data_IF_372159964704
#
_entry.id   IF_372159964704
#
_cell.length_a   1.000
_cell.length_b   1.000
_cell.length_c   1.000
_cell.angle_alpha   90.00
_cell.angle_beta   90.00
_cell.angle_gamma   90.00
#
_symmetry.space_group_name_H-M   'P 1'
#
loop_
_entity.id
_entity.type
_entity.pdbx_description
1 polymer ?
#
# COMPACT_ATOMS: atom_id res chain seq x y z
N UNK A 1 -2.09 -14.38 -26.01
CA UNK A 1 -2.97 -13.48 -24.71
C UNK A 1 -2.06 -12.72 -24.41
N UNK A 2 -2.65 -11.66 -24.04
CA UNK A 2 -1.90 -10.28 -23.15
C UNK A 2 -2.49 -10.30 -22.10
N UNK A 3 -2.04 -9.96 -20.79
CA UNK A 3 -2.36 -9.75 -19.46
C UNK A 3 -1.69 -8.79 -19.16
N UNK A 4 -2.33 -7.75 -18.52
CA UNK A 4 -2.64 -6.38 -17.71
C UNK A 4 -2.72 -6.66 -16.53
N UNK A 5 -1.71 -6.46 -15.34
CA UNK A 5 -2.18 -6.85 -13.85
C UNK A 5 -1.48 -5.06 -13.09
N UNK A 6 -2.57 -4.66 -12.63
CA UNK A 6 -1.98 -3.54 -11.53
C UNK A 6 -2.25 -4.05 -10.14
N UNK A 7 -0.97 -3.33 -8.96
CA UNK A 7 -0.88 -3.73 -7.89
C UNK A 7 -1.43 -2.37 -7.28
N UNK A 8 -2.16 -2.29 -6.67
CA UNK A 8 -1.95 -1.18 -5.93
C UNK A 8 -2.14 -1.53 -4.11
N UNK A 9 -1.17 -0.47 -3.37
CA UNK A 9 -1.49 -0.44 -1.55
C UNK A 9 -2.41 1.03 -1.45
N UNK A 10 -3.45 0.51 -0.72
CA UNK A 10 -4.06 1.23 -0.06
C UNK A 10 -4.03 1.03 1.66
N UNK A 11 -3.59 2.09 2.04
CA UNK A 11 -3.02 2.35 3.48
C UNK A 11 -4.92 2.47 4.53
N UNK A 12 -5.25 1.32 4.96
CA UNK A 12 -6.60 1.41 5.95
C UNK A 12 -6.75 2.62 7.00
N UNK A 13 -5.24 2.88 7.43
CA UNK A 13 -5.35 3.81 8.48
C UNK A 13 -5.68 5.16 7.96
N UNK A 14 -4.83 5.80 6.74
CA UNK A 14 -5.57 6.89 5.77
C UNK A 14 -7.21 6.76 5.33
N UNK A 15 -7.56 5.87 5.32
CA UNK A 15 -8.77 5.74 5.12
C UNK A 15 -10.06 5.90 6.03
N UNK A 16 -9.39 5.20 7.66
CA UNK A 16 -10.06 5.48 8.81
C UNK A 16 -10.12 7.19 9.21
N UNK A 17 -8.62 7.40 8.78
CA UNK A 17 -8.64 9.01 9.29
C UNK A 17 -9.62 9.71 8.61
N UNK A 18 -9.36 9.21 7.10
CA UNK A 18 -10.69 10.27 6.10
C UNK A 18 -12.02 9.84 7.01
N UNK A 19 -12.48 8.58 7.09
CA UNK A 19 -13.83 8.79 7.71
C UNK A 19 -14.33 9.07 9.10
N UNK A 20 -13.19 9.14 10.17
CA UNK A 20 -13.36 9.88 10.80
C UNK A 20 -13.59 11.25 10.87
N UNK A 21 -12.46 12.21 10.24
CA UNK A 21 -12.31 13.18 9.97
C UNK A 21 -13.63 13.73 9.61
N UNK A 22 -14.08 13.41 8.37
CA UNK A 22 -14.98 13.63 7.35
C UNK A 22 -16.73 13.13 8.15
N UNK A 23 -16.55 12.36 8.66
CA UNK A 23 -17.66 12.34 10.04
C UNK A 23 -17.77 13.38 11.11
N UNK A 24 -17.16 13.84 11.17
CA UNK A 24 -16.87 15.21 12.07
C UNK A 24 -17.21 16.61 11.60
N UNK A 25 -17.32 16.29 10.24
CA UNK A 25 -17.81 17.52 9.39
C UNK A 25 -19.06 17.45 8.96
N UNK A 26 -20.04 16.27 9.67
CA UNK A 26 -21.34 15.83 9.06
C UNK A 26 -22.64 17.42 8.47
N UNK A 27 -23.31 16.07 7.61
CA UNK A 27 -24.73 16.56 7.07
C UNK A 27 -24.34 17.54 5.33
N UNK A 28 -24.15 16.86 4.28
CA UNK A 28 -24.19 17.76 3.26
C UNK A 28 -25.79 17.85 2.77
N UNK A 29 -26.12 19.19 2.28
CA UNK A 29 -27.51 19.72 2.53
C UNK A 29 -27.28 20.75 2.61
N UNK A 30 -28.65 22.02 2.64
CA UNK A 30 -28.61 23.19 2.99
C UNK A 30 -27.91 23.73 4.63
N UNK A 31 -26.59 22.96 4.93
CA UNK A 31 -26.49 23.49 6.30
C UNK A 31 -24.76 22.73 6.83
N UNK A 32 -24.64 23.46 7.38
CA UNK A 32 -22.82 23.82 7.63
C UNK A 32 -23.22 22.83 8.86
N UNK A 33 -21.46 22.03 8.73
CA UNK A 33 -21.17 21.91 9.90
C UNK A 33 -19.12 21.90 9.52
N UNK A 34 -18.40 22.64 11.29
CA UNK A 34 -17.63 22.27 11.80
C UNK A 34 -17.92 22.21 13.33
N UNK A 35 -16.81 21.53 14.11
CA UNK A 35 -16.99 20.82 15.16
C UNK A 35 -17.04 22.21 16.24
N UNK A 36 -17.95 22.36 16.90
CA UNK A 36 -18.00 23.51 18.22
C UNK A 36 -19.23 22.53 19.18
N UNK A 37 -18.99 21.97 19.97
CA UNK A 37 -19.42 20.87 21.03
C UNK A 37 -18.68 21.24 22.22
N UNK A 38 -18.57 22.72 22.81
CA UNK A 38 -18.27 22.78 24.52
C UNK A 38 -18.71 23.73 24.11
N UNK A 39 -19.35 24.12 25.50
CA UNK A 39 -19.70 25.99 25.64
C UNK A 39 -18.81 26.63 25.95
N UNK A 40 -18.02 27.51 25.72
CA UNK A 40 -17.10 28.38 26.22
C UNK A 40 -15.84 28.58 25.59
N UNK A 41 -15.86 28.87 24.17
CA UNK A 41 -14.10 28.94 24.35
C UNK A 41 -13.74 30.39 23.39
N UNK A 42 -13.61 31.16 24.19
CA UNK A 42 -12.72 32.39 24.33
C UNK A 42 -11.70 32.35 22.90
N UNK A 43 -11.31 32.98 21.86
CA UNK A 43 -10.51 32.67 20.81
C UNK A 43 -9.07 33.36 21.90
N UNK A 44 -8.08 32.54 22.12
CA UNK A 44 -6.84 32.96 23.00
C UNK A 44 -5.59 31.83 22.02
N UNK A 45 -4.59 32.58 21.73
CA UNK A 45 -3.67 31.68 21.50
C UNK A 45 -2.85 31.54 22.61
N UNK A 46 -2.79 30.10 22.87
CA UNK A 46 -2.18 29.56 23.20
C UNK A 46 -1.54 28.28 22.86
N UNK A 47 -0.03 28.09 22.70
CA UNK A 47 0.89 26.85 22.53
C UNK A 47 0.43 25.46 23.17
N UNK A 48 0.10 24.92 23.28
CA UNK A 48 -0.28 23.84 23.96
C UNK A 48 1.28 22.42 23.33
N UNK A 49 2.33 23.31 24.48
CA UNK A 49 2.98 21.96 24.81
C UNK A 49 2.27 20.51 25.39
N UNK A 50 2.59 19.24 24.47
CA UNK A 50 2.20 18.00 25.10
C UNK A 50 0.98 17.58 24.30
N UNK A 51 1.27 16.58 23.34
CA UNK A 51 0.41 15.66 22.83
C UNK A 51 -0.65 16.12 22.39
N UNK A 52 -0.87 17.29 21.40
CA UNK A 52 -2.30 17.71 20.94
C UNK A 52 -2.65 17.30 19.17
N UNK A 53 -3.91 17.12 20.02
CA UNK A 53 -4.74 17.11 18.38
C UNK A 53 -4.80 18.55 17.96
N UNK A 54 -4.42 18.84 16.97
CA UNK A 54 -4.14 20.06 15.67
C UNK A 54 -5.58 20.65 16.23
N UNK A 55 -5.71 21.83 16.91
CA UNK A 55 -7.12 22.57 16.51
C UNK A 55 -6.51 23.38 15.75
N UNK A 56 -7.68 23.25 14.70
CA UNK A 56 -8.04 24.17 13.45
C UNK A 56 -9.24 25.27 13.84
N UNK A 57 -8.63 26.55 14.52
CA UNK A 57 -9.62 27.38 14.54
C UNK A 57 -9.65 28.74 13.58
N UNK A 58 -10.98 29.04 12.95
CA UNK A 58 -11.08 30.07 12.10
C UNK A 58 -11.99 31.14 12.47
N UNK A 59 -11.35 32.51 12.69
CA UNK A 59 -12.05 33.55 13.01
C UNK A 59 -12.17 33.88 11.43
N UNK A 60 -13.55 34.03 11.43
CA UNK A 60 -14.44 34.56 9.86
C UNK A 60 -15.15 33.03 9.08
N UNK A 61 -15.46 32.20 9.87
CA UNK A 61 -16.66 31.49 8.99
C UNK A 61 -17.07 31.13 7.68
N UNK A 62 -15.05 31.00 7.28
CA UNK A 62 -15.25 30.22 5.40
C UNK A 62 -14.28 28.88 5.68
N UNK A 63 -14.89 28.03 6.15
CA UNK A 63 -14.72 26.33 5.94
C UNK A 63 -13.97 26.44 4.75
N UNK A 64 -12.36 26.47 4.45
CA UNK A 64 -11.94 26.45 3.16
C UNK A 64 -11.75 24.86 2.86
N UNK A 65 -12.80 24.24 2.02
CA UNK A 65 -13.09 23.09 1.81
C UNK A 65 -11.78 22.74 1.15
N UNK A 66 -10.78 23.37 0.15
CA UNK A 66 -9.87 23.38 -0.29
C UNK A 66 -8.37 22.61 0.78
N UNK A 67 -8.38 23.70 1.77
CA UNK A 67 -7.26 23.53 2.35
C UNK A 67 -7.17 22.29 3.18
N UNK A 68 -8.80 21.54 3.47
CA UNK A 68 -8.76 20.18 3.78
C UNK A 68 -8.97 19.16 3.04
N UNK A 69 -9.17 19.52 1.58
CA UNK A 69 -8.70 18.56 0.66
C UNK A 69 -7.50 18.49 0.25
N UNK A 70 -6.69 19.32 0.11
CA UNK A 70 -5.42 19.44 0.19
C UNK A 70 -4.65 18.87 1.36
N UNK A 71 -5.02 19.08 2.17
CA UNK A 71 -4.07 17.93 3.47
C UNK A 71 -4.74 16.59 3.19
N UNK A 72 -5.81 16.30 2.75
CA UNK A 72 -6.24 14.84 2.14
C UNK A 72 -5.65 14.20 0.96
N UNK A 73 -5.38 14.62 0.15
CA UNK A 73 -4.70 14.90 -1.30
C UNK A 73 -3.33 14.20 -0.72
N UNK A 74 -2.42 15.15 0.28
CA UNK A 74 -0.99 15.11 1.29
C UNK A 74 -1.02 13.34 1.53
N UNK A 75 -1.95 12.68 1.94
CA UNK A 75 -1.77 11.39 2.56
C UNK A 75 -1.51 10.02 1.50
N UNK A 76 -1.40 10.30 0.39
CA UNK A 76 -1.60 9.31 -0.78
C UNK A 76 -2.14 8.07 -0.63
N UNK A 77 -3.37 8.19 -0.34
CA UNK A 77 -4.66 7.14 -0.20
C UNK A 77 -4.07 5.72 -1.22
N UNK A 78 -3.47 5.96 -2.33
CA UNK A 78 -3.11 4.74 -2.86
C UNK A 78 -1.91 4.69 -3.38
N UNK A 79 -1.26 3.91 -3.74
CA UNK A 79 0.10 3.81 -4.47
C UNK A 79 0.28 2.66 -5.43
N UNK A 80 0.57 2.95 -6.55
CA UNK A 80 0.81 1.66 -7.55
C UNK A 80 1.96 1.49 -7.28
N UNK A 81 1.83 -0.04 -7.34
CA UNK A 81 3.27 -0.80 -6.57
C UNK A 81 3.92 -1.28 -8.10
N UNK A 82 3.06 -1.17 -8.98
CA UNK A 82 3.82 -1.97 -9.89
C UNK A 82 2.40 -2.26 -11.23
N UNK A 83 2.56 -2.21 -12.21
CA UNK A 83 2.26 -2.40 -13.63
C UNK A 83 2.18 -3.19 -14.72
N UNK A 84 2.53 -4.65 -14.01
CA UNK A 84 3.35 -5.71 -14.87
C UNK A 84 2.24 -6.16 -16.55
N UNK A 85 2.48 -5.97 -17.77
CA UNK A 85 1.98 -6.30 -18.78
C UNK A 85 3.18 -7.13 -19.64
N UNK A 86 2.31 -8.56 -19.61
CA UNK A 86 2.90 -9.51 -20.98
C UNK A 86 2.17 -10.25 -21.31
N UNK A 87 2.90 -10.79 -22.54
CA UNK A 87 2.29 -11.61 -23.56
C UNK A 87 2.64 -12.64 -23.42
N UNK A 88 1.77 -14.49 -23.85
CA UNK A 88 2.54 -15.71 -23.35
C UNK A 88 1.34 -16.46 -24.55
N UNK A 89 1.87 -16.99 -25.12
CA UNK A 89 0.84 -18.26 -25.86
C UNK A 89 -0.10 -19.16 -24.84
N UNK A 90 -0.86 -19.69 -25.61
CA UNK A 90 -1.96 -20.66 -24.75
C UNK A 90 -1.16 -21.68 -24.50
N UNK A 91 -1.50 -22.67 -23.23
CA UNK A 91 -0.57 -23.50 -22.39
C UNK A 91 0.80 -23.19 -21.70
N UNK A 92 1.44 -22.09 -22.41
CA UNK A 92 3.10 -21.59 -22.45
C UNK A 92 2.82 -20.73 -20.84
N UNK A 93 3.65 -21.44 -20.59
CA UNK A 93 3.68 -20.22 -18.93
C UNK A 93 5.00 -19.20 -19.29
N UNK A 94 4.59 -17.94 -18.83
CA UNK A 94 5.29 -16.93 -18.61
C UNK A 94 5.57 -16.10 -16.96
N UNK A 95 6.03 -15.54 -16.66
CA UNK A 95 7.00 -15.02 -15.38
C UNK A 95 7.30 -13.62 -15.79
N UNK A 96 7.40 -12.66 -14.71
CA UNK A 96 7.42 -11.38 -14.67
C UNK A 96 8.24 -11.26 -13.26
N UNK A 97 9.42 -10.52 -13.13
CA UNK A 97 9.59 -9.67 -11.99
C UNK A 97 10.60 -8.49 -12.18
N UNK A 98 9.64 -8.04 -11.20
CA UNK A 98 10.65 -6.60 -11.18
C UNK A 98 10.80 -5.82 -9.39
N UNK A 99 11.93 -6.16 -9.38
CA UNK A 99 12.70 -5.41 -8.11
C UNK A 99 14.00 -5.75 -7.60
N UNK A 100 14.69 -6.42 -7.14
CA UNK A 100 15.91 -6.74 -6.21
C UNK A 100 16.35 -7.47 -5.61
N UNK A 101 17.72 -7.78 -5.55
CA UNK A 101 18.21 -9.14 -5.13
C UNK A 101 18.92 -8.25 -3.32
N UNK A 102 18.78 -9.11 -2.49
CA UNK A 102 19.69 -8.42 -1.35
C UNK A 102 20.12 -9.73 -0.65
N UNK A 103 21.12 -10.25 -0.38
CA UNK A 103 22.30 -11.04 0.22
C UNK A 103 21.87 -11.20 1.68
N UNK A 104 22.15 -12.47 2.29
CA UNK A 104 21.51 -12.98 3.58
C UNK A 104 23.05 -13.96 4.00
N UNK A 105 24.03 -13.42 4.88
CA UNK A 105 25.13 -14.63 5.34
C UNK A 105 24.24 -15.87 5.99
N UNK A 106 24.58 -16.66 5.46
CA UNK A 106 24.74 -18.45 5.51
C UNK A 106 25.65 -18.99 6.13
N UNK A 107 25.40 -19.51 7.30
CA UNK A 107 26.79 -20.02 7.71
C UNK A 107 26.99 -21.87 6.97
N UNK A 108 27.73 -21.94 6.65
CA UNK A 108 27.97 -23.71 6.02
C UNK A 108 28.26 -24.45 6.94
N UNK A 109 28.51 -25.96 6.47
CA UNK A 109 28.35 -27.28 7.78
C UNK A 109 29.91 -26.78 8.02
N UNK A 110 31.34 -26.44 7.25
CA UNK A 110 32.56 -26.31 7.56
C UNK A 110 32.39 -25.11 8.20
N UNK A 111 31.35 -24.13 9.01
CA UNK A 111 31.61 -22.87 9.35
C UNK A 111 32.53 -21.42 8.80
N UNK A 112 32.15 -21.83 7.16
CA UNK A 112 32.48 -21.10 6.25
C UNK A 112 30.82 -19.73 6.16
N UNK A 113 31.52 -18.62 6.45
CA UNK A 113 30.19 -17.86 5.95
C UNK A 113 29.97 -17.43 4.44
N UNK A 114 28.48 -17.76 3.80
CA UNK A 114 28.49 -17.84 2.52
C UNK A 114 27.68 -16.72 2.65
N UNK A 115 27.15 -16.09 1.02
CA UNK A 115 26.10 -15.19 0.44
C UNK A 115 24.90 -15.46 0.28
N UNK A 116 23.39 -16.03 0.07
CA UNK A 116 22.79 -16.31 -0.44
C UNK A 116 21.64 -14.89 -1.22
N UNK A 117 21.97 -14.85 -2.31
CA UNK A 117 21.04 -13.88 -2.60
C UNK A 117 19.30 -14.52 -2.85
N UNK A 118 18.38 -13.37 -2.45
CA UNK A 118 17.20 -13.60 -2.25
C UNK A 118 16.57 -12.32 -2.64
N UNK A 119 15.40 -12.80 -3.74
CA UNK A 119 15.00 -11.45 -4.82
C UNK A 119 13.73 -11.04 -3.82
N UNK A 120 13.14 -9.82 -3.89
CA UNK A 120 12.10 -8.91 -3.67
C UNK A 120 12.08 -8.33 -4.51
N UNK A 121 10.56 -7.73 -4.38
CA UNK A 121 9.58 -7.03 -5.76
C UNK A 121 8.23 -7.39 -5.89
N UNK A 122 7.74 -7.24 -7.17
CA UNK A 122 6.73 -7.49 -7.62
C UNK A 122 7.45 -8.95 -8.68
N UNK A 123 6.47 -9.82 -8.18
CA UNK A 123 6.82 -11.07 -9.20
C UNK A 123 5.06 -11.55 -10.06
N UNK A 124 4.86 -11.89 -11.35
CA UNK A 124 3.94 -12.47 -11.51
C UNK A 124 4.21 -13.58 -12.32
N UNK A 125 3.58 -14.54 -12.23
CA UNK A 125 3.49 -16.08 -12.85
C UNK A 125 1.98 -15.61 -13.36
N UNK A 126 1.81 -16.53 -14.85
CA UNK A 126 0.98 -16.90 -15.11
C UNK A 126 0.60 -18.42 -16.36
N UNK A 127 -0.28 -18.87 -16.54
CA UNK A 127 -0.46 -19.75 -17.54
C UNK A 127 -1.68 -19.59 -18.10
N UNK A 128 -1.66 -18.89 -19.34
CA UNK A 128 -3.09 -18.72 -19.95
C UNK A 128 -3.88 -20.11 -20.78
N UNK A 129 -4.64 -20.52 -20.89
CA UNK A 129 -5.53 -21.49 -21.59
C UNK A 129 -6.59 -20.77 -22.29
N UNK A 130 -6.45 -20.99 -23.67
CA UNK A 130 -7.49 -20.41 -24.29
C UNK A 130 -8.61 -21.52 -24.74
N UNK A 131 -9.89 -21.50 -24.71
CA UNK A 131 -10.93 -22.12 -24.46
C UNK A 131 -11.77 -22.07 -26.32
N UNK A 132 -12.52 -23.03 -26.45
CA UNK A 132 -12.67 -23.04 -27.63
C UNK A 132 -14.22 -21.98 -28.01
N UNK A 133 -14.85 -21.85 -26.67
CA UNK A 133 -15.63 -20.50 -26.48
C UNK A 133 -15.23 -18.93 -26.81
N UNK A 134 -14.03 -19.12 -27.29
CA UNK A 134 -13.36 -17.30 -26.83
C UNK A 134 -13.42 -17.29 -25.44
N UNK A 135 -13.39 -18.00 -24.14
CA UNK A 135 -12.99 -18.00 -23.29
C UNK A 135 -11.04 -18.19 -22.99
N UNK A 136 -10.75 -17.16 -21.62
CA UNK A 136 -9.57 -17.61 -21.08
C UNK A 136 -9.01 -18.01 -19.94
N UNK A 137 -9.35 -18.99 -19.68
CA UNK A 137 -8.88 -19.68 -18.35
C UNK A 137 -7.13 -19.50 -17.95
N UNK A 138 -6.58 -18.87 -16.72
CA UNK A 138 -5.45 -18.13 -16.48
C UNK A 138 -5.32 -19.12 -15.02
N UNK A 139 -4.19 -19.43 -15.31
CA UNK A 139 -3.32 -19.56 -13.75
C UNK A 139 -2.75 -18.48 -13.49
N UNK A 140 -2.74 -18.04 -11.87
CA UNK A 140 -1.89 -16.62 -12.00
C UNK A 140 -1.61 -16.86 -10.75
N UNK A 141 -0.32 -16.42 -10.49
CA UNK A 141 0.19 -16.33 -9.16
C UNK A 141 1.23 -14.89 -9.11
N UNK A 142 0.12 -13.97 -8.58
CA UNK A 142 0.78 -13.07 -7.95
C UNK A 142 1.55 -12.86 -6.92
N UNK A 143 3.02 -12.33 -6.63
CA UNK A 143 3.73 -12.11 -5.00
C UNK A 143 3.72 -10.55 -5.19
N UNK A 144 3.80 -9.85 -4.04
CA UNK A 144 4.33 -8.68 -3.64
C UNK A 144 5.92 -8.47 -2.82
N UNK A 145 6.83 -8.53 -2.60
CA UNK A 145 7.54 -8.62 -1.32
C UNK A 145 8.31 -7.17 -1.57
N UNK A 146 8.81 -7.27 -0.30
CA UNK A 146 9.23 -5.70 0.24
C UNK A 146 10.01 -6.11 1.38
N UNK A 147 11.56 -5.17 1.27
CA UNK A 147 11.88 -5.18 2.29
C UNK A 147 11.40 -4.75 3.52
N UNK A 148 11.78 -5.37 4.95
CA UNK A 148 11.01 -4.74 6.14
C UNK A 148 12.35 -4.63 6.92
N UNK A 149 11.95 -3.57 7.77
CA UNK A 149 13.01 -3.49 9.25
C UNK A 149 11.79 -4.23 10.62
N UNK A 150 10.74 -4.66 9.99
CA UNK A 150 9.87 -5.55 10.88
C UNK A 150 9.88 -6.62 10.88
N UNK A 151 10.96 -7.41 12.37
CA UNK A 151 11.51 -8.64 12.28
C UNK A 151 12.70 -8.85 11.72
N UNK A 152 13.28 -7.61 11.31
CA UNK A 152 15.00 -7.99 10.84
C UNK A 152 15.87 -8.59 12.26
N UNK A 153 16.75 -9.22 11.96
CA UNK A 153 17.73 -10.08 12.52
C UNK A 153 19.21 -9.22 12.64
N UNK A 154 19.34 -8.73 13.77
CA UNK A 154 21.00 -8.53 14.21
C UNK A 154 22.06 -9.18 14.10
N UNK A 155 22.95 -9.93 13.28
CA UNK A 155 23.96 -10.46 13.76
C UNK A 155 25.36 -10.11 13.60
N UNK A 156 25.99 -10.23 14.63
CA UNK A 156 27.41 -9.37 14.96
C UNK A 156 27.41 -7.96 14.32
N UNK A 157 26.38 -7.15 14.79
CA UNK A 157 26.29 -5.52 14.10
C UNK A 157 25.70 -5.87 12.60
N UNK A 158 25.75 -6.80 11.43
CA UNK A 158 24.63 -6.55 10.31
C UNK A 158 23.26 -6.85 10.64
N UNK A 159 22.52 -6.01 9.95
CA UNK A 159 21.34 -5.88 9.85
C UNK A 159 20.73 -7.07 9.05
N UNK A 160 19.91 -7.49 9.15
CA UNK A 160 19.90 -8.64 7.79
C UNK A 160 18.06 -8.88 7.93
N UNK A 161 17.61 -7.48 6.66
CA UNK A 161 15.83 -7.27 7.07
C UNK A 161 15.15 -8.51 7.06
N UNK A 162 13.85 -8.57 7.37
CA UNK A 162 12.63 -9.15 6.47
C UNK A 162 12.40 -8.98 5.48
N UNK A 163 11.47 -9.77 4.96
CA UNK A 163 10.85 -9.29 3.59
C UNK A 163 8.97 -9.92 4.05
N UNK A 164 8.67 -8.83 3.84
CA UNK A 164 7.04 -8.81 4.07
C UNK A 164 6.51 -9.51 2.86
N UNK A 165 5.80 -10.26 2.87
CA UNK A 165 5.50 -11.10 1.06
C UNK A 165 3.69 -11.02 1.40
N UNK A 166 3.55 -10.76 0.20
CA UNK A 166 1.92 -10.76 0.14
C UNK A 166 1.69 -11.66 -1.51
N UNK A 167 1.03 -12.82 -1.25
CA UNK A 167 1.11 -13.82 -2.21
C UNK A 167 -0.70 -14.23 -2.82
N UNK A 168 -0.64 -14.32 -4.07
CA UNK A 168 -1.90 -14.67 -4.02
C UNK A 168 -1.69 -16.22 -5.03
N UNK A 169 -2.87 -17.31 -5.12
CA UNK A 169 -2.86 -18.43 -5.98
C UNK A 169 -4.25 -18.30 -6.47
N UNK A 170 -4.93 -18.41 -8.07
CA UNK A 170 -6.20 -18.07 -7.91
C UNK A 170 -6.00 -18.40 -9.86
N UNK A 171 -7.03 -19.22 -10.02
CA UNK A 171 -7.56 -19.26 -11.30
C UNK A 171 -8.79 -18.24 -11.02
N UNK A 172 -8.46 -17.47 -12.83
CA UNK A 172 -9.78 -16.53 -12.93
C UNK A 172 -10.20 -17.06 -14.75
N UNK A 173 -11.80 -17.06 -15.16
CA UNK A 173 -12.00 -17.50 -16.36
C UNK A 173 -12.47 -16.02 -16.71
N UNK A 174 -12.10 -15.70 -18.08
CA UNK A 174 -12.29 -14.28 -18.59
C UNK A 174 -12.98 -14.32 -19.75
N UNK A 175 -14.24 -14.09 -19.78
CA UNK A 175 -15.08 -13.83 -21.35
C UNK A 175 -15.15 -12.74 -21.88
#
# INVERSE_FOLDING_TARGET
VNLSVRVAEVSRSAMKSLGVNLSAFGQIGNFKVGVLSGSGASAGSGSTQGGGTAEIGFDNGVVNVSAVLDALAKEHIASVLAEPNLTAMSGEKASFLAGGEFPIPVLQENRQVSVEFRHFGVSLEFVPTVLSNNQINIHVTPEVSELSTQGAVQINGISVPAVSTRRADTVVELA
#
